data_IF_517963504738
#
_entry.id   IF_517963504738
#
_cell.length_a   1.000
_cell.length_b   1.000
_cell.length_c   1.000
_cell.angle_alpha   90.00
_cell.angle_beta   90.00
_cell.angle_gamma   90.00
#
_symmetry.space_group_name_H-M   'P 1'
#
loop_
_entity.id
_entity.type
_entity.pdbx_description
1 polymer ?
#
# COMPACT_ATOMS: atom_id res chain seq x y z
N UNK A 1 41.01 -0.30 23.56
CA UNK A 1 41.96 -0.74 22.46
C UNK A 1 41.60 -2.42 22.30
N UNK A 2 41.70 -3.28 23.82
CA UNK A 2 41.69 -4.65 23.99
C UNK A 2 40.17 -5.38 23.30
N UNK A 3 39.06 -4.40 23.54
CA UNK A 3 38.02 -4.85 22.87
C UNK A 3 37.48 -4.80 21.26
N UNK A 4 38.78 -4.07 20.57
CA UNK A 4 38.55 -4.31 19.33
C UNK A 4 39.32 -5.37 18.62
N UNK A 5 40.32 -6.10 19.55
CA UNK A 5 40.85 -7.05 19.06
C UNK A 5 40.25 -8.48 18.91
N UNK A 6 39.19 -8.36 19.99
CA UNK A 6 38.11 -9.40 20.41
C UNK A 6 37.02 -9.42 18.75
N UNK A 7 36.72 -8.47 18.52
CA UNK A 7 35.76 -8.10 17.74
C UNK A 7 35.88 -8.86 16.09
N UNK A 8 37.92 -8.67 15.81
CA UNK A 8 38.22 -9.31 14.39
C UNK A 8 38.56 -11.02 14.82
N UNK A 9 39.09 -11.36 16.07
CA UNK A 9 38.72 -12.86 16.28
C UNK A 9 37.94 -13.99 15.83
N UNK A 10 36.79 -13.04 16.10
CA UNK A 10 34.93 -13.67 16.02
C UNK A 10 34.52 -13.68 14.89
N UNK A 11 34.59 -12.17 13.30
CA UNK A 11 34.80 -12.31 12.49
C UNK A 11 35.24 -13.03 11.72
N UNK A 12 36.64 -13.45 11.59
CA UNK A 12 37.73 -14.06 11.10
C UNK A 12 37.26 -15.64 10.60
N UNK A 13 36.55 -16.18 11.21
CA UNK A 13 35.77 -17.64 10.82
C UNK A 13 34.73 -18.03 10.51
N UNK A 14 33.57 -17.20 10.66
CA UNK A 14 32.96 -17.37 9.73
C UNK A 14 32.10 -17.21 7.70
N UNK A 15 33.31 -17.30 7.35
CA UNK A 15 33.50 -17.40 5.66
C UNK A 15 33.35 -18.77 5.44
N UNK A 16 32.34 -19.38 5.33
CA UNK A 16 32.35 -20.82 4.20
C UNK A 16 30.76 -21.58 4.47
N UNK A 17 30.34 -21.07 3.17
CA UNK A 17 29.16 -21.92 2.19
C UNK A 17 28.31 -22.52 3.34
N UNK A 18 27.19 -22.29 3.15
CA UNK A 18 25.70 -23.14 3.49
C UNK A 18 26.08 -24.74 4.30
N UNK A 19 25.75 -24.49 5.08
CA UNK A 19 24.45 -25.65 5.47
C UNK A 19 22.79 -25.51 6.32
N UNK A 20 21.83 -26.34 5.66
CA UNK A 20 20.69 -26.02 5.77
C UNK A 20 20.33 -27.23 7.16
N UNK A 21 20.50 -26.47 8.38
CA UNK A 21 20.02 -27.28 9.90
C UNK A 21 20.98 -27.22 10.77
N UNK A 22 20.70 -25.64 11.43
CA UNK A 22 21.33 -25.69 12.94
C UNK A 22 20.31 -25.02 13.94
N UNK A 23 19.40 -26.03 15.10
CA UNK A 23 18.90 -25.74 15.63
C UNK A 23 19.11 -24.50 16.64
N UNK A 24 18.53 -23.72 16.65
CA UNK A 24 19.05 -22.56 17.79
C UNK A 24 19.40 -23.47 19.00
N UNK A 25 20.51 -23.16 19.72
CA UNK A 25 20.31 -23.57 20.74
C UNK A 25 20.57 -22.66 22.12
N UNK A 26 20.19 -23.52 23.52
CA UNK A 26 19.87 -23.43 24.68
C UNK A 26 20.81 -22.16 25.52
N UNK A 27 22.25 -21.92 24.82
CA UNK A 27 22.91 -21.09 25.46
C UNK A 27 23.22 -19.45 25.14
N UNK A 28 21.73 -19.51 24.16
CA UNK A 28 22.10 -17.85 24.16
C UNK A 28 20.95 -17.10 24.81
N UNK A 29 19.84 -18.26 25.61
CA UNK A 29 18.95 -18.01 26.36
C UNK A 29 19.62 -17.38 28.01
N UNK A 30 20.18 -17.59 28.70
CA UNK A 30 20.72 -17.72 29.51
C UNK A 30 21.93 -16.50 29.53
N UNK A 31 23.10 -16.32 28.66
CA UNK A 31 23.24 -15.21 28.40
C UNK A 31 22.83 -14.01 28.76
N UNK A 32 21.37 -13.99 27.87
CA UNK A 32 20.64 -12.82 27.82
C UNK A 32 19.45 -12.67 28.89
N UNK A 33 19.60 -13.60 29.67
CA UNK A 33 19.04 -13.41 31.00
C UNK A 33 19.77 -12.29 31.59
N UNK A 34 20.95 -13.27 31.91
CA UNK A 34 21.73 -12.57 32.70
C UNK A 34 22.03 -11.23 32.64
N UNK A 35 22.37 -10.32 30.90
CA UNK A 35 22.40 -9.45 30.87
C UNK A 35 21.06 -8.24 30.84
N UNK A 36 20.12 -9.10 30.67
CA UNK A 36 18.60 -8.24 31.27
C UNK A 36 18.87 -7.81 33.00
N UNK A 37 18.95 -9.05 33.53
CA UNK A 37 18.83 -9.09 35.10
C UNK A 37 20.01 -8.35 35.95
N UNK A 38 21.07 -8.21 35.27
CA UNK A 38 22.42 -7.02 35.67
C UNK A 38 21.96 -5.71 35.49
N UNK A 39 21.01 -5.55 34.48
CA UNK A 39 20.34 -4.21 33.96
C UNK A 39 19.73 -3.35 35.02
N UNK A 40 18.83 -4.54 35.63
CA UNK A 40 17.33 -4.41 36.10
C UNK A 40 18.04 -4.26 37.77
N UNK A 41 19.16 -4.08 38.50
CA UNK A 41 19.59 -3.74 40.06
C UNK A 41 20.35 -2.22 39.76
N UNK A 42 19.93 -1.63 39.27
CA UNK A 42 20.75 -0.02 39.40
C UNK A 42 19.47 0.80 38.90
N UNK A 43 18.75 0.81 40.03
CA UNK A 43 17.22 1.71 40.22
C UNK A 43 17.33 2.55 40.20
N UNK A 44 17.68 4.14 39.58
CA UNK A 44 17.98 5.57 39.50
C UNK A 44 16.82 6.52 38.99
N UNK A 45 15.97 6.78 39.33
CA UNK A 45 14.67 7.50 39.16
C UNK A 45 14.97 8.48 37.98
N UNK A 46 16.27 8.80 37.40
CA UNK A 46 16.37 9.65 36.73
C UNK A 46 16.16 9.14 34.94
N UNK A 47 16.25 7.44 34.88
CA UNK A 47 16.22 6.98 33.51
C UNK A 47 14.70 7.02 32.94
N UNK A 48 13.88 7.36 33.35
CA UNK A 48 12.24 7.16 33.29
C UNK A 48 12.18 8.39 31.16
N UNK A 49 13.09 9.75 32.25
CA UNK A 49 13.36 11.17 31.11
C UNK A 49 13.97 9.97 29.91
N UNK A 50 14.81 9.66 30.07
CA UNK A 50 16.06 8.53 28.86
C UNK A 50 15.36 7.38 28.14
N UNK A 51 14.91 7.08 28.73
CA UNK A 51 13.47 6.03 28.28
C UNK A 51 12.88 6.68 26.76
N UNK A 52 12.46 7.87 26.78
CA UNK A 52 11.76 8.60 25.56
C UNK A 52 12.65 8.41 24.66
N UNK A 53 14.03 7.76 24.34
CA UNK A 53 15.20 8.39 23.81
C UNK A 53 15.52 7.49 23.24
N UNK A 54 15.36 6.14 23.99
CA UNK A 54 16.10 4.59 23.65
C UNK A 54 15.67 3.80 22.24
N UNK A 55 16.32 4.06 21.61
CA UNK A 55 17.17 3.83 20.44
C UNK A 55 15.87 2.56 19.64
N UNK A 56 15.78 3.13 17.92
CA UNK A 56 16.22 2.59 17.12
C UNK A 56 17.15 2.31 16.47
N UNK A 57 18.30 1.78 17.66
CA UNK A 57 19.65 1.41 17.11
C UNK A 57 20.23 0.00 17.95
N UNK A 58 18.61 -0.93 18.79
CA UNK A 58 19.05 -1.66 19.05
C UNK A 58 19.62 -2.78 17.97
N UNK A 59 20.95 -3.32 17.90
CA UNK A 59 21.46 -3.89 16.54
C UNK A 59 21.10 -5.47 16.56
N UNK A 60 20.40 -5.99 17.88
CA UNK A 60 19.14 -6.85 17.89
C UNK A 60 17.62 -7.03 17.45
N UNK A 61 17.61 -5.88 17.44
CA UNK A 61 15.89 -5.13 16.30
C UNK A 61 16.61 -6.15 14.78
N UNK A 62 17.19 -4.83 14.43
CA UNK A 62 17.59 -4.57 12.91
C UNK A 62 18.15 -6.35 12.46
N UNK A 63 18.80 -6.69 13.51
CA UNK A 63 19.42 -8.05 13.33
C UNK A 63 18.13 -8.95 13.23
N UNK A 64 16.97 -9.41 13.71
CA UNK A 64 15.30 -9.87 13.69
C UNK A 64 14.75 -9.19 12.51
N UNK A 65 15.00 -7.80 12.11
CA UNK A 65 14.24 -7.47 11.00
C UNK A 65 14.67 -7.74 9.63
N UNK A 66 16.51 -8.45 9.48
CA UNK A 66 16.94 -8.30 8.62
C UNK A 66 17.11 -9.82 7.88
N UNK A 67 16.65 -11.10 9.34
CA UNK A 67 16.63 -11.97 9.54
C UNK A 67 15.17 -12.77 8.85
N UNK A 68 13.94 -11.92 9.12
CA UNK A 68 13.30 -12.18 9.16
C UNK A 68 12.34 -12.41 7.83
N UNK A 69 12.63 -13.32 6.88
CA UNK A 69 12.14 -14.02 5.42
C UNK A 69 10.57 -13.27 5.42
N UNK A 70 10.10 -12.67 4.31
CA UNK A 70 9.07 -12.87 3.64
C UNK A 70 7.74 -13.48 3.60
N UNK A 71 6.40 -13.53 4.22
CA UNK A 71 5.96 -15.03 4.49
C UNK A 71 5.11 -15.11 3.07
N UNK A 72 4.74 -16.31 3.06
CA UNK A 72 3.61 -16.01 1.87
C UNK A 72 2.20 -15.68 2.29
N UNK A 73 2.02 -15.74 3.39
CA UNK A 73 0.98 -14.64 3.58
C UNK A 73 0.78 -13.61 3.50
N UNK A 74 2.36 -12.81 3.23
CA UNK A 74 2.47 -11.28 3.00
C UNK A 74 2.71 -11.08 1.92
N UNK A 75 2.96 -12.26 1.06
CA UNK A 75 2.45 -11.93 -0.37
C UNK A 75 1.49 -12.45 -1.06
N UNK A 76 0.43 -13.16 -0.29
CA UNK A 76 -0.68 -13.41 -0.70
C UNK A 76 -1.58 -12.37 -0.56
N UNK A 77 -1.28 -11.60 0.81
CA UNK A 77 -1.92 -10.58 1.51
C UNK A 77 -1.85 -8.82 0.00
N UNK A 78 -0.32 -8.75 -0.13
CA UNK A 78 0.02 -8.36 -1.35
C UNK A 78 -0.15 -7.96 -2.67
N UNK A 79 -0.43 -9.22 -3.06
CA UNK A 79 -1.55 -9.50 -4.14
C UNK A 79 -2.83 -8.93 -4.30
N UNK A 80 -3.37 -9.30 -3.23
CA UNK A 80 -4.73 -9.24 -3.18
C UNK A 80 -5.43 -7.55 -3.10
N UNK A 81 -4.46 -7.17 -2.38
CA UNK A 81 -4.36 -5.38 -2.29
C UNK A 81 -4.01 -4.95 -3.54
N UNK A 82 -2.95 -5.32 -4.14
CA UNK A 82 -2.50 -4.86 -5.33
C UNK A 82 -3.18 -5.02 -6.63
N UNK A 83 -4.33 -6.14 -6.62
CA UNK A 83 -5.82 -5.90 -7.13
C UNK A 83 -5.87 -4.48 -7.58
N UNK A 84 -6.40 -3.55 -6.06
CA UNK A 84 -6.78 -2.18 -6.54
C UNK A 84 -5.88 -1.48 -7.38
N UNK A 85 -4.47 -1.60 -7.81
CA UNK A 85 -3.38 -0.87 -8.39
C UNK A 85 -4.21 -1.55 -9.83
N UNK A 86 -3.84 -2.89 -10.15
CA UNK A 86 -4.45 -3.36 -11.42
C UNK A 86 -5.32 -2.71 -11.79
N UNK A 87 -6.93 -2.55 -11.27
CA UNK A 87 -7.51 -2.31 -11.42
C UNK A 87 -7.57 -0.39 -11.96
N UNK A 88 -7.01 0.66 -11.44
CA UNK A 88 -6.39 1.81 -12.18
C UNK A 88 -5.34 1.57 -13.01
N UNK A 89 -4.57 0.99 -13.26
CA UNK A 89 -3.65 0.07 -14.60
C UNK A 89 -5.18 0.37 -15.86
N UNK A 90 -6.24 -0.76 -15.37
CA UNK A 90 -6.57 -1.00 -16.12
C UNK A 90 -7.82 0.42 -16.83
N UNK A 91 -8.44 0.73 -15.96
CA UNK A 91 -9.13 2.01 -16.52
C UNK A 91 -8.48 3.05 -17.41
N UNK A 92 -7.16 3.64 -16.71
CA UNK A 92 -6.23 3.92 -17.41
C UNK A 92 -6.24 3.81 -18.83
N UNK A 93 -5.78 2.00 -19.11
CA UNK A 93 -5.68 2.15 -20.70
C UNK A 93 -6.52 1.65 -21.53
N UNK A 94 -7.54 0.91 -20.65
CA UNK A 94 -8.95 0.86 -21.60
C UNK A 94 -9.76 2.10 -22.46
N UNK A 95 -9.24 3.07 -21.66
CA UNK A 95 -10.14 4.45 -22.50
C UNK A 95 -9.51 5.14 -23.81
N UNK A 96 -8.19 4.67 -23.64
CA UNK A 96 -7.34 4.80 -25.08
C UNK A 96 -8.21 4.32 -26.36
N UNK A 97 -8.33 2.78 -26.18
CA UNK A 97 -8.79 1.52 -26.78
C UNK A 97 -10.29 2.23 -27.15
N UNK A 98 -10.86 2.36 -26.39
CA UNK A 98 -12.68 2.70 -26.03
C UNK A 98 -13.12 3.88 -26.75
N UNK A 99 -12.22 4.98 -26.96
CA UNK A 99 -12.04 6.27 -27.17
C UNK A 99 -12.66 5.74 -28.89
N UNK A 100 -11.48 5.06 -29.28
CA UNK A 100 -11.79 4.64 -30.89
C UNK A 100 -13.20 3.89 -31.62
N UNK A 101 -13.59 3.37 -30.78
CA UNK A 101 -14.86 2.62 -30.86
C UNK A 101 -16.04 3.17 -30.56
N UNK A 102 -16.34 4.44 -29.13
CA UNK A 102 -17.17 5.35 -29.17
C UNK A 102 -16.98 6.44 -29.88
N UNK A 103 -16.59 6.80 -31.11
CA UNK A 103 -16.36 7.73 -31.81
C UNK A 103 -17.36 7.09 -32.72
N UNK A 104 -18.11 5.88 -33.12
CA UNK A 104 -18.38 5.24 -34.08
C UNK A 104 -19.74 5.35 -33.50
N UNK A 105 -19.98 5.10 -32.14
CA UNK A 105 -21.71 4.94 -31.71
C UNK A 105 -21.76 6.17 -31.11
N UNK A 106 -21.19 7.54 -30.39
CA UNK A 106 -21.30 8.65 -30.08
C UNK A 106 -20.46 9.56 -31.16
N UNK A 107 -21.21 10.36 -32.20
CA UNK A 107 -20.57 11.56 -32.82
C UNK A 107 -20.36 13.31 -31.64
N UNK A 108 -18.83 12.53 -31.31
CA UNK A 108 -18.39 13.81 -30.20
C UNK A 108 -17.17 14.24 -30.43
N UNK A 109 -17.83 15.89 -29.91
CA UNK A 109 -16.37 17.24 -30.37
C UNK A 109 -15.48 16.59 -29.50
N UNK A 110 -14.90 17.18 -30.18
CA UNK A 110 -13.28 17.33 -29.45
C UNK A 110 -13.32 17.83 -27.71
N UNK A 111 -13.76 18.54 -27.52
CA UNK A 111 -14.08 19.11 -26.21
C UNK A 111 -15.20 18.09 -25.16
N UNK A 112 -15.73 17.51 -25.93
CA UNK A 112 -16.52 16.06 -25.17
C UNK A 112 -16.01 14.46 -25.07
N UNK A 113 -14.89 14.25 -26.00
CA UNK A 113 -13.96 14.01 -25.90
C UNK A 113 -12.64 13.67 -24.58
N UNK A 114 -12.24 15.19 -24.64
CA UNK A 114 -11.64 15.43 -23.14
C UNK A 114 -12.37 15.51 -21.92
N UNK A 115 -13.66 15.85 -22.24
CA UNK A 115 -14.33 15.66 -20.69
C UNK A 115 -15.04 14.27 -20.24
N UNK A 116 -15.08 13.19 -21.27
CA UNK A 116 -14.93 11.88 -20.60
C UNK A 116 -13.70 11.57 -19.90
N UNK A 117 -12.31 11.76 -20.93
CA UNK A 117 -11.21 11.25 -19.68
C UNK A 117 -10.67 11.91 -18.70
N UNK A 118 -11.52 13.59 -18.49
CA UNK A 118 -11.21 14.50 -17.87
C UNK A 118 -12.01 14.15 -16.73
N UNK A 119 -12.92 13.58 -16.74
CA UNK A 119 -14.09 13.16 -15.87
C UNK A 119 -13.20 12.28 -14.88
N UNK A 120 -12.95 11.01 -15.23
CA UNK A 120 -12.41 10.15 -14.13
C UNK A 120 -11.36 11.24 -13.10
N UNK A 121 -10.25 11.60 -13.79
CA UNK A 121 -9.68 12.15 -13.20
C UNK A 121 -9.89 13.28 -11.93
N UNK A 122 -10.99 13.86 -12.71
CA UNK A 122 -11.93 15.11 -11.32
C UNK A 122 -12.58 13.74 -10.79
N UNK A 123 -12.76 12.59 -10.81
CA UNK A 123 -13.69 11.93 -9.71
C UNK A 123 -12.23 11.25 -9.09
N UNK A 124 -11.48 11.01 -9.52
CA UNK A 124 -10.04 10.67 -8.77
C UNK A 124 -9.72 11.46 -7.79
N UNK A 125 -9.58 13.11 -8.06
CA UNK A 125 -9.36 13.79 -6.93
C UNK A 125 -10.58 13.76 -5.96
N UNK A 126 -11.52 13.51 -5.93
CA UNK A 126 -12.23 13.28 -5.02
C UNK A 126 -12.43 11.93 -3.92
N UNK A 127 -12.18 11.08 -4.64
CA UNK A 127 -11.71 9.27 -4.52
C UNK A 127 -10.28 9.57 -3.34
N UNK A 128 -9.18 10.25 -3.88
CA UNK A 128 -8.30 10.54 -3.11
C UNK A 128 -8.29 11.61 -1.95
N UNK A 129 -8.49 12.58 -1.91
CA UNK A 129 -9.12 13.45 -1.12
C UNK A 129 -9.91 12.96 0.49
N UNK A 130 -10.89 12.06 -0.19
CA UNK A 130 -11.91 11.61 1.13
C UNK A 130 -11.65 10.30 1.61
N UNK A 131 -10.76 9.28 0.69
CA UNK A 131 -10.60 8.34 1.09
C UNK A 131 -9.45 8.41 2.41
N UNK A 132 -8.80 9.33 2.69
CA UNK A 132 -8.12 9.04 3.98
C UNK A 132 -8.30 9.60 5.10
N UNK A 133 -9.13 10.31 5.27
CA UNK A 133 -10.01 10.20 6.22
C UNK A 133 -10.98 8.89 6.53
N UNK A 134 -11.76 8.51 5.27
CA UNK A 134 -12.35 7.31 5.25
C UNK A 134 -11.45 6.11 5.97
N UNK A 135 -10.33 6.19 5.39
CA UNK A 135 -9.67 4.90 5.72
C UNK A 135 -9.32 4.72 7.40
N UNK A 136 -9.04 6.07 7.64
CA UNK A 136 -8.08 6.39 9.19
C UNK A 136 -9.74 6.11 10.28
N UNK A 137 -11.12 6.10 9.09
CA UNK A 137 -12.31 6.10 10.60
C UNK A 137 -12.43 4.90 10.34
N UNK A 138 -12.81 3.56 9.18
CA UNK A 138 -13.38 2.24 8.63
C UNK A 138 -12.23 1.75 8.85
N UNK A 139 -11.16 1.74 8.76
CA UNK A 139 -10.19 0.68 8.49
C UNK A 139 -9.63 0.49 6.54
N UNK A 140 -8.42 0.16 6.96
CA UNK A 140 -8.05 -0.19 5.21
C UNK A 140 -8.62 -1.14 4.52
N UNK A 141 -9.03 -2.15 5.33
CA UNK A 141 -9.46 -2.86 4.92
C UNK A 141 -11.16 -2.94 4.05
N UNK A 142 -11.58 -2.07 4.62
CA UNK A 142 -13.30 -1.55 4.73
C UNK A 142 -13.11 -0.73 3.46
N UNK A 143 -12.35 -0.02 3.38
CA UNK A 143 -12.02 1.02 2.41
C UNK A 143 -11.91 0.94 1.11
N UNK A 144 -11.30 -0.22 1.36
CA UNK A 144 -10.69 -0.98 -0.08
C UNK A 144 -11.86 -2.00 -0.62
N UNK A 145 -12.40 -2.68 0.29
CA UNK A 145 -14.03 -3.25 -0.02
C UNK A 145 -14.92 -2.03 -0.67
N UNK A 146 -15.30 -1.19 0.25
CA UNK A 146 -16.14 0.02 -0.45
C UNK A 146 -15.66 0.33 -2.09
N UNK A 147 -14.37 0.50 -1.91
CA UNK A 147 -13.51 0.97 -3.44
C UNK A 147 -14.34 0.19 -4.58
N UNK A 148 -14.06 -0.97 -4.07
CA UNK A 148 -14.18 -2.67 -5.13
C UNK A 148 -16.15 -2.06 -5.74
N UNK A 149 -16.60 -2.17 -4.10
CA UNK A 149 -18.27 -1.90 -4.80
C UNK A 149 -18.39 -0.57 -5.79
N UNK A 150 -17.97 0.27 -5.43
CA UNK A 150 -18.31 1.66 -6.34
C UNK A 150 -17.56 1.34 -7.34
N UNK A 151 -16.29 0.79 -7.94
CA UNK A 151 -15.78 0.00 -9.29
C UNK A 151 -16.83 -0.78 -9.97
N UNK A 152 -17.00 -1.63 -9.46
CA UNK A 152 -18.26 -2.59 -10.07
C UNK A 152 -19.38 -1.58 -10.46
N UNK A 153 -20.11 -0.88 -9.34
CA UNK A 153 -21.36 0.03 -9.74
C UNK A 153 -20.68 1.28 -11.30
N UNK A 154 -19.87 1.41 -10.88
CA UNK A 154 -18.92 1.88 -12.30
C UNK A 154 -19.22 1.61 -13.83
N UNK A 155 -18.13 0.10 -13.18
CA UNK A 155 -18.19 -0.43 -14.25
C UNK A 155 -19.83 -0.97 -14.99
N UNK A 156 -20.85 -1.65 -14.29
CA UNK A 156 -21.97 -1.55 -15.14
C UNK A 156 -22.79 -0.66 -15.70
N UNK A 157 -22.36 0.62 -14.81
CA UNK A 157 -23.09 2.02 -15.59
C UNK A 157 -22.51 2.20 -16.89
N UNK A 158 -21.16 1.87 -16.74
CA UNK A 158 -20.34 2.03 -18.06
C UNK A 158 -20.70 1.10 -19.68
N UNK A 159 -20.71 -0.21 -18.61
CA UNK A 159 -21.39 -1.24 -19.79
C UNK A 159 -22.56 -0.71 -20.63
N UNK A 160 -23.52 -0.39 -19.82
CA UNK A 160 -25.14 0.04 -19.81
C UNK A 160 -25.09 1.28 -20.29
N UNK A 161 -24.01 1.67 -20.74
CA UNK A 161 -24.37 3.09 -21.21
C UNK A 161 -24.68 3.43 -22.69
N UNK A 162 -26.08 4.33 -22.54
CA UNK A 162 -26.64 3.63 -23.54
C UNK A 162 -26.86 5.60 -24.24
N UNK A 163 -26.44 6.57 -23.11
CA UNK A 163 -26.38 8.06 -23.61
C UNK A 163 -24.84 8.57 -22.93
N UNK A 164 -24.37 9.66 -24.09
CA UNK A 164 -23.68 10.81 -23.42
C UNK A 164 -23.34 10.87 -21.91
N UNK A 165 -24.46 11.26 -21.51
CA UNK A 165 -24.22 12.02 -19.73
C UNK A 165 -24.04 10.54 -18.78
N UNK A 166 -24.82 9.36 -19.24
CA UNK A 166 -24.98 8.39 -18.45
C UNK A 166 -22.80 7.69 -18.53
N UNK A 167 -22.41 7.57 -19.57
CA UNK A 167 -21.01 7.63 -20.03
C UNK A 167 -20.47 8.41 -19.14
N UNK A 168 -20.53 9.75 -18.89
CA UNK A 168 -19.44 10.49 -18.14
C UNK A 168 -19.83 10.65 -16.87
N UNK A 169 -20.94 9.87 -16.47
CA UNK A 169 -21.40 9.92 -15.10
C UNK A 169 -20.60 8.41 -14.33
N UNK A 170 -20.81 7.52 -15.10
CA UNK A 170 -20.23 6.27 -15.12
C UNK A 170 -18.29 6.33 -15.25
N UNK A 171 -17.62 7.32 -16.06
CA UNK A 171 -16.56 8.16 -15.53
C UNK A 171 -16.28 8.29 -14.50
N UNK A 172 -16.69 9.62 -13.89
CA UNK A 172 -17.20 10.02 -12.67
C UNK A 172 -16.92 8.69 -11.46
N UNK A 173 -17.76 7.62 -11.34
CA UNK A 173 -18.00 6.91 -10.53
C UNK A 173 -16.79 6.09 -10.09
N UNK A 174 -15.96 5.25 -11.11
CA UNK A 174 -14.74 4.97 -11.33
C UNK A 174 -13.46 5.37 -11.12
N UNK A 175 -13.83 6.78 -11.61
CA UNK A 175 -12.80 7.87 -10.93
C UNK A 175 -12.89 8.12 -9.59
N UNK A 176 -13.84 8.10 -8.92
CA UNK A 176 -13.75 8.25 -7.27
C UNK A 176 -13.36 6.65 -6.52
N UNK A 177 -13.78 5.77 -7.40
CA UNK A 177 -13.19 4.33 -6.92
C UNK A 177 -11.71 4.24 -7.40
N UNK A 178 -10.86 4.48 -7.85
CA UNK A 178 -10.02 4.50 -8.42
C UNK A 178 -8.73 5.57 -8.23
N UNK A 179 -9.16 6.76 -7.82
CA UNK A 179 -8.44 7.58 -6.84
C UNK A 179 -8.70 6.93 -5.29
N UNK A 180 -9.80 6.46 -4.55
CA UNK A 180 -9.19 5.92 -3.68
C UNK A 180 -8.61 4.67 -3.48
N UNK A 181 -8.75 3.77 -4.37
CA UNK A 181 -7.74 2.84 -3.99
C UNK A 181 -6.57 3.36 -4.25
N UNK A 182 -6.29 4.12 -5.30
CA UNK A 182 -4.31 4.50 -5.12
C UNK A 182 -4.14 5.07 -4.42
N UNK A 183 -4.78 5.73 -3.49
CA UNK A 183 -4.57 6.33 -2.03
C UNK A 183 -4.22 4.95 -1.40
N UNK A 184 -5.17 4.21 -0.67
CA UNK A 184 -5.22 3.13 -0.04
C UNK A 184 -4.52 2.11 -0.24
N UNK A 185 -3.94 1.31 -1.76
CA UNK A 185 -3.80 0.36 -1.44
C UNK A 185 -2.10 0.41 -1.33
N UNK A 186 -1.13 1.38 -1.38
CA UNK A 186 -0.01 1.18 -1.04
C UNK A 186 0.64 1.90 0.43
N UNK A 187 -0.07 2.52 1.17
CA UNK A 187 -0.85 2.70 2.56
C UNK A 187 -0.78 1.21 3.39
N UNK A 188 -1.89 0.58 2.52
CA UNK A 188 -2.01 -0.64 3.35
C UNK A 188 -0.96 -1.67 3.17
N UNK A 189 -0.41 -2.33 2.17
CA UNK A 189 0.83 -2.80 1.70
C UNK A 189 2.19 -2.15 2.95
N UNK A 190 2.16 -1.04 2.53
CA UNK A 190 3.09 -0.66 3.72
C UNK A 190 2.91 -1.28 5.12
N UNK A 191 1.85 -1.33 5.49
CA UNK A 191 1.20 -1.11 6.85
C UNK A 191 1.77 -2.82 7.24
N UNK A 192 1.39 -3.80 6.65
CA UNK A 192 1.36 -5.19 6.54
C UNK A 192 3.05 -5.63 5.99
N UNK A 193 3.50 -4.82 5.61
CA UNK A 193 4.72 -5.07 4.77
C UNK A 193 6.30 -5.00 6.14
N UNK A 194 6.85 -5.83 6.06
CA UNK A 194 8.16 -6.04 7.03
C UNK A 194 9.02 -4.90 6.85
N UNK A 195 9.38 -4.24 7.78
CA UNK A 195 10.09 -2.47 7.29
C UNK A 195 11.48 -2.91 5.77
N UNK A 196 12.29 -3.98 6.10
CA UNK A 196 12.93 -3.83 4.78
C UNK A 196 12.63 -4.37 3.69
N UNK A 197 11.51 -5.14 3.49
CA UNK A 197 10.77 -5.42 2.33
C UNK A 197 9.97 -4.86 1.96
N UNK A 198 9.35 -3.31 2.96
CA UNK A 198 8.42 -2.72 2.36
C UNK A 198 8.10 -1.86 0.98
N UNK A 199 9.39 -1.64 0.20
CA UNK A 199 9.97 -0.72 -1.20
C UNK A 199 9.41 -1.94 -1.64
N UNK A 200 10.36 -3.06 -2.00
CA UNK A 200 9.93 -3.84 -3.15
C UNK A 200 8.06 -4.32 -2.70
N UNK A 201 7.92 -4.73 -2.07
CA UNK A 201 6.05 -4.64 -1.84
C UNK A 201 5.58 -3.74 -2.06
N UNK A 202 5.39 -2.74 -1.81
CA UNK A 202 5.10 -1.73 -2.69
C UNK A 202 5.18 -1.45 -4.24
N UNK A 203 6.60 -1.41 -5.08
CA UNK A 203 6.95 -1.85 -6.18
C UNK A 203 5.89 -3.09 -7.05
N UNK A 204 5.18 -3.57 -6.50
CA UNK A 204 5.01 -4.83 -6.57
C UNK A 204 3.44 -4.33 -7.26
N UNK A 205 2.59 -3.40 -6.56
CA UNK A 205 1.29 -2.34 -6.64
C UNK A 205 1.86 -1.71 -7.87
N UNK A 206 3.38 -0.94 -8.40
CA UNK A 206 3.00 -0.09 -9.60
C UNK A 206 3.18 -0.86 -10.26
N UNK A 207 3.73 -2.51 -10.85
CA UNK A 207 3.72 -3.78 -11.75
C UNK A 207 2.50 -4.14 -11.79
N UNK A 208 1.43 -4.07 -10.69
CA UNK A 208 0.09 -4.49 -11.11
C UNK A 208 -0.55 -3.38 -11.87
N UNK A 209 -0.24 -2.56 -11.26
CA UNK A 209 -0.58 -1.06 -12.32
C UNK A 209 -0.67 -0.89 -13.74
N UNK A 210 0.65 -1.38 -14.42
CA UNK A 210 1.00 -1.65 -15.37
C UNK A 210 0.65 -2.70 -15.95
N UNK A 211 0.49 -4.14 -15.41
CA UNK A 211 -0.14 -5.08 -16.01
C UNK A 211 -1.51 -5.19 -15.86
N UNK A 212 -2.37 -4.30 -15.51
CA UNK A 212 -3.19 -3.61 -15.87
C UNK A 212 -3.48 -3.15 -16.86
N UNK A 213 -2.90 -1.96 -17.23
CA UNK A 213 -2.73 -1.40 -18.49
C UNK A 213 -2.53 -2.20 -19.75
N UNK A 214 -1.37 -3.11 -19.72
CA UNK A 214 -1.63 -4.23 -20.23
C UNK A 214 -2.22 -4.99 -20.71
N UNK A 215 -3.01 -5.65 -19.39
CA UNK A 215 -4.13 -6.18 -20.05
C UNK A 215 -5.52 -5.78 -20.40
N UNK A 216 -5.91 -4.03 -20.37
CA UNK A 216 -6.93 -3.59 -21.11
C UNK A 216 -6.41 -3.52 -22.75
N UNK A 217 -5.17 -3.29 -22.87
CA UNK A 217 -4.53 -3.52 -24.49
C UNK A 217 -4.72 -5.33 -24.75
N UNK A 218 -4.63 -5.94 -24.22
CA UNK A 218 -5.15 -7.12 -24.51
C UNK A 218 -6.53 -7.45 -24.85
N UNK A 219 -7.68 -7.12 -23.99
CA UNK A 219 -8.85 -7.61 -23.77
C UNK A 219 -9.23 -6.09 -25.20
N UNK A 220 -8.88 -5.02 -25.33
CA UNK A 220 -9.24 -4.18 -26.43
C UNK A 220 -8.95 -4.49 -27.85
N UNK A 221 -7.68 -5.61 -28.21
CA UNK A 221 -7.53 -5.94 -29.24
C UNK A 221 -8.55 -7.30 -29.62
N UNK A 222 -8.54 -7.87 -28.58
CA UNK A 222 -9.90 -9.12 -28.52
C UNK A 222 -11.08 -8.56 -28.70
N UNK A 223 -11.32 -7.79 -28.61
CA UNK A 223 -12.61 -7.25 -28.61
C UNK A 223 -13.04 -5.68 -29.62
N UNK A 224 -12.05 -5.57 -30.42
CA UNK A 224 -11.82 -4.28 -32.10
C UNK A 224 -13.59 -5.22 -32.75
N UNK A 225 -15.16 -4.63 -31.95
CA UNK A 225 -16.06 -4.72 -32.98
C UNK A 225 -17.08 -3.78 -32.76
N UNK A 226 -17.56 -3.65 -33.26
CA UNK A 226 -19.04 -2.45 -33.11
C UNK A 226 -19.64 -2.67 -31.51
N UNK A 227 -19.80 -1.81 -30.85
CA UNK A 227 -20.38 -2.37 -29.61
C UNK A 227 -19.12 -2.79 -28.40
N UNK A 228 -18.24 -3.29 -28.89
CA UNK A 228 -16.98 -3.92 -28.18
C UNK A 228 -16.78 -3.51 -26.92
N UNK A 229 -16.69 -1.64 -27.10
CA UNK A 229 -16.30 -0.64 -26.01
C UNK A 229 -17.06 -1.21 -24.71
N UNK A 230 -18.27 -1.94 -24.46
CA UNK A 230 -19.42 -1.98 -24.12
C UNK A 230 -18.45 -3.48 -23.00
N UNK A 231 -18.11 -4.37 -23.19
CA UNK A 231 -17.23 -5.21 -23.64
C UNK A 231 -16.13 -4.88 -22.40
N UNK A 232 -15.27 -4.15 -23.04
CA UNK A 232 -14.08 -3.46 -22.39
C UNK A 232 -14.04 -2.74 -21.06
N UNK A 233 -15.34 -2.61 -20.66
CA UNK A 233 -15.68 -1.78 -19.45
C UNK A 233 -16.20 -2.55 -18.72
N UNK A 234 -17.36 -3.65 -19.42
CA UNK A 234 -17.72 -4.93 -18.67
C UNK A 234 -16.66 -5.77 -17.76
N UNK A 235 -16.02 -6.32 -18.49
CA UNK A 235 -14.51 -6.96 -17.99
C UNK A 235 -14.08 -6.13 -16.52
N UNK A 236 -13.96 -4.90 -17.12
CA UNK A 236 -13.36 -4.07 -15.76
C UNK A 236 -13.74 -4.78 -14.18
N UNK A 237 -15.07 -4.90 -14.55
CA UNK A 237 -16.15 -4.91 -13.47
C UNK A 237 -15.62 -6.34 -12.73
N UNK A 238 -14.91 -7.70 -13.12
CA UNK A 238 -14.17 -8.74 -13.02
C UNK A 238 -13.05 -8.61 -12.06
N UNK A 239 -12.17 -7.82 -12.07
CA UNK A 239 -10.91 -7.91 -11.02
C UNK A 239 -11.24 -7.08 -9.66
N UNK A 240 -11.95 -6.01 -9.71
CA UNK A 240 -12.70 -6.27 -8.32
C UNK A 240 -13.73 -6.56 -7.54
N UNK A 241 -14.88 -7.45 -8.65
CA UNK A 241 -15.58 -8.88 -7.60
C UNK A 241 -14.49 -10.13 -7.18
N UNK A 242 -13.33 -10.00 -7.77
CA UNK A 242 -12.33 -10.87 -7.16
C UNK A 242 -11.62 -10.27 -5.78
N UNK A 243 -11.39 -9.13 -6.17
CA UNK A 243 -10.81 -8.38 -4.55
C UNK A 243 -11.34 -8.05 -3.39
N UNK A 244 -13.33 -8.01 -3.96
CA UNK A 244 -14.01 -8.22 -3.01
C UNK A 244 -14.14 -9.24 -2.35
N UNK A 245 -14.31 -10.53 -2.77
CA UNK A 245 -14.00 -11.83 -2.34
C UNK A 245 -12.71 -12.12 -1.50
N UNK A 246 -11.48 -11.59 -2.16
CA UNK A 246 -10.13 -12.54 -1.47
C UNK A 246 -9.87 -11.40 -0.76
N UNK A 247 -10.31 -10.08 -0.49
CA UNK A 247 -9.92 -9.01 0.72
C UNK A 247 -11.14 -9.41 2.44
N UNK A 248 -12.00 -10.59 1.75
CA UNK A 248 -12.71 -11.22 3.20
C UNK A 248 -11.79 -11.65 4.13
N UNK A 249 -10.99 -12.41 3.54
CA UNK A 249 -9.93 -13.37 4.12
C UNK A 249 -8.37 -12.38 4.94
N UNK A 250 -8.52 -11.52 4.24
CA UNK A 250 -7.48 -10.21 4.65
C UNK A 250 -7.26 -9.56 5.85
N UNK A 251 -6.11 -9.71 6.41
CA UNK A 251 -7.17 -9.06 8.24
C UNK A 251 -6.60 -7.78 8.07
N UNK A 252 -6.96 -6.87 8.76
CA UNK A 252 -7.17 -5.28 8.60
C UNK A 252 -5.84 -5.16 9.57
N UNK A 253 -5.63 -3.99 8.84
CA UNK A 253 -4.03 -3.56 9.64
C UNK A 253 -3.57 -3.31 10.97
N UNK A 254 -2.56 -3.61 11.04
CA UNK A 254 -2.16 -3.33 12.25
C UNK A 254 -2.12 -2.03 13.17
N UNK A 255 -1.89 -1.47 12.06
CA UNK A 255 -1.60 0.30 13.06
C UNK A 255 -2.89 1.03 12.79
N UNK A 256 -4.32 0.46 12.44
CA UNK A 256 -5.49 0.82 12.41
C UNK A 256 -6.03 0.16 13.57
N UNK A 257 -5.59 -1.38 13.40
CA UNK A 257 -6.34 -2.24 14.71
C UNK A 257 -5.42 -0.97 16.15
N UNK A 258 -3.78 -1.02 16.52
CA UNK A 258 -3.28 0.05 17.54
C UNK A 258 -4.19 1.14 17.83
N UNK A 259 -5.05 1.88 16.78
CA UNK A 259 -5.47 3.10 16.72
C UNK A 259 -6.35 3.20 16.93
N UNK A 260 -7.31 2.19 17.22
CA UNK A 260 -8.89 1.64 17.45
C UNK A 260 -9.02 0.92 19.42
N UNK A 261 -7.11 0.83 19.53
CA UNK A 261 -7.16 0.29 20.91
C UNK A 261 -7.61 -1.62 20.58
N UNK A 262 -7.30 -1.90 19.69
CA UNK A 262 -7.50 -3.73 19.26
C UNK A 262 -5.91 -4.07 19.68
N UNK A 263 -5.49 -3.97 20.57
CA UNK A 263 -4.15 -3.94 21.09
C UNK A 263 -3.70 -5.52 20.60
N UNK A 264 -4.42 -6.98 20.95
CA UNK A 264 -4.62 -8.93 21.41
C UNK A 264 -4.14 -8.56 19.20
N UNK A 265 -5.68 -8.33 18.83
CA UNK A 265 -5.90 -8.09 17.50
C UNK A 265 -4.90 -7.69 16.77
N UNK A 266 -3.96 -6.64 17.07
CA UNK A 266 -3.02 -6.50 16.36
C UNK A 266 -1.46 -6.60 16.49
N UNK A 267 -1.52 -7.60 17.64
CA UNK A 267 -0.51 -8.45 17.87
C UNK A 267 -0.73 -9.77 17.33
N UNK A 268 -1.52 -10.58 17.04
CA UNK A 268 -2.02 -11.84 16.45
C UNK A 268 -1.20 -11.53 14.62
N UNK A 269 -1.86 -10.21 14.18
CA UNK A 269 -1.45 -9.70 12.88
C UNK A 269 0.26 -9.84 12.27
N UNK A 270 0.60 -9.12 14.06
CA UNK A 270 2.16 -8.99 13.49
C UNK A 270 3.00 -9.97 13.74
N UNK A 271 2.07 -11.13 14.48
CA UNK A 271 2.98 -12.39 14.92
C UNK A 271 2.81 -12.97 13.46
N UNK A 272 1.71 -13.05 12.39
CA UNK A 272 1.59 -14.05 11.10
C UNK A 272 3.09 -12.85 10.05
N UNK A 273 3.00 -11.52 10.18
CA UNK A 273 3.84 -10.77 9.32
C UNK A 273 5.45 -11.02 9.43
N UNK A 274 5.49 -11.49 10.87
CA UNK A 274 6.89 -11.61 11.26
C UNK A 274 6.94 -13.20 12.61
N UNK A 275 6.80 -14.02 11.26
CA UNK A 275 7.09 -15.43 11.56
C UNK A 275 8.22 -15.54 12.57
N UNK A 276 7.37 -16.41 14.02
CA UNK A 276 9.08 -16.71 14.70
C UNK A 276 9.46 -15.22 15.40
N UNK A 277 9.14 -14.37 15.67
CA UNK A 277 9.53 -12.95 16.34
C UNK A 277 9.22 -13.57 17.78
N UNK A 278 9.77 -12.75 18.64
CA UNK A 278 9.59 -12.98 20.26
C UNK A 278 8.30 -12.12 20.49
N UNK A 279 7.27 -12.25 21.75
CA UNK A 279 6.64 -11.30 22.15
C UNK A 279 7.13 -10.31 22.89
N UNK A 280 8.27 -9.99 22.78
CA UNK A 280 8.26 -8.95 23.15
C UNK A 280 8.70 -7.76 21.94
N UNK A 281 9.22 -8.81 20.74
CA UNK A 281 9.70 -7.78 19.78
C UNK A 281 8.05 -7.24 19.33
N UNK A 282 7.36 -8.00 19.14
CA UNK A 282 5.83 -7.55 18.62
C UNK A 282 5.14 -6.40 19.62
N UNK A 283 5.53 -6.89 21.20
CA UNK A 283 5.07 -5.70 22.19
C UNK A 283 5.63 -4.14 22.05
N UNK A 284 7.07 -4.59 21.63
CA UNK A 284 8.24 -3.06 21.11
C UNK A 284 7.20 -2.26 19.86
N UNK A 285 7.36 -3.09 19.19
CA UNK A 285 6.61 -2.36 17.16
C UNK A 285 5.02 -2.14 17.84
N UNK A 286 4.59 -2.65 18.67
CA UNK A 286 3.18 -1.97 19.19
C UNK A 286 3.42 -0.49 20.28
N UNK A 287 3.97 -0.67 20.22
CA UNK A 287 4.79 0.98 21.73
C UNK A 287 5.18 1.07 20.63
N UNK A 288 5.87 1.30 19.60
CA UNK A 288 6.49 2.28 18.34
C UNK A 288 5.41 3.09 17.23
N UNK A 289 4.13 2.08 17.53
CA UNK A 289 2.68 2.60 16.65
C UNK A 289 2.34 3.25 17.60
N UNK A 290 1.98 2.80 18.84
CA UNK A 290 0.78 3.99 19.88
C UNK A 290 1.98 5.18 20.24
N UNK A 291 3.31 5.49 20.10
CA UNK A 291 4.17 6.56 19.99
C UNK A 291 3.56 7.29 19.15
N UNK A 292 3.71 6.87 17.62
CA UNK A 292 3.65 7.13 16.48
C UNK A 292 2.19 7.91 16.64
N UNK A 293 1.09 7.15 16.70
CA UNK A 293 -0.35 7.71 16.24
C UNK A 293 -0.14 8.66 17.85
N UNK A 294 -0.05 8.58 19.01
CA UNK A 294 0.38 9.65 19.72
C UNK A 294 0.88 11.18 19.38
N UNK A 295 1.66 11.58 18.98
CA UNK A 295 2.38 12.20 18.07
C UNK A 295 1.55 12.99 17.06
N UNK A 296 0.81 12.02 16.09
CA UNK A 296 0.23 12.27 15.14
C UNK A 296 -1.28 12.53 15.46
N UNK A 297 -1.34 12.24 16.65
CA UNK A 297 -2.97 12.57 17.24
C UNK A 297 -4.04 14.02 16.59
N UNK A 298 -3.20 14.68 16.02
CA UNK A 298 -3.52 16.14 16.47
C UNK A 298 -2.98 16.56 14.92
N UNK A 299 -2.89 15.93 14.28
CA UNK A 299 -2.65 16.35 12.71
C UNK A 299 -3.56 17.43 11.79
N UNK A 300 -3.64 18.60 12.02
CA UNK A 300 -4.54 19.30 11.19
C UNK A 300 -3.76 19.49 9.57
N UNK A 301 -4.56 19.85 8.80
CA UNK A 301 -3.53 19.82 7.25
C UNK A 301 -2.85 21.14 7.55
N UNK A 302 -3.05 21.67 8.14
CA UNK A 302 -2.68 23.19 8.58
C UNK A 302 -0.82 23.21 8.98
N UNK A 303 -0.90 22.02 9.62
CA UNK A 303 0.31 21.87 10.24
C UNK A 303 1.76 21.08 8.91
N UNK A 304 0.77 20.49 7.65
CA UNK A 304 1.99 19.92 7.12
C UNK A 304 2.13 21.24 6.28
N UNK A 305 1.65 22.38 5.93
CA UNK A 305 2.40 23.77 5.32
C UNK A 305 3.72 24.65 6.51
N UNK A 306 3.54 23.56 7.80
CA UNK A 306 4.27 24.74 8.93
C UNK A 306 5.76 23.81 8.73
N UNK A 307 6.97 24.57 9.20
CA UNK A 307 8.25 23.95 8.82
C UNK A 307 8.17 22.79 10.60
N UNK A 308 9.07 21.95 10.09
CA UNK A 308 9.77 20.91 9.15
C UNK A 308 9.04 20.25 8.23
N UNK A 309 7.75 20.08 8.18
CA UNK A 309 6.60 19.10 7.68
C UNK A 309 6.57 20.06 5.90
N UNK A 310 7.18 21.34 6.23
CA UNK A 310 6.95 21.63 4.07
C UNK A 310 8.11 21.29 3.61
N UNK A 311 9.19 20.89 4.13
CA UNK A 311 10.12 20.15 2.90
C UNK A 311 9.84 19.11 2.48
N UNK A 312 9.80 18.11 3.09
CA UNK A 312 9.27 16.66 2.46
C UNK A 312 8.12 17.08 1.48
N UNK A 313 6.71 18.34 2.01
CA UNK A 313 5.53 18.70 1.50
C UNK A 313 5.83 19.04 -0.53
N UNK A 314 7.42 19.51 -0.31
CA UNK A 314 7.54 20.61 -1.27
C UNK A 314 8.11 19.24 -2.40
N UNK A 315 8.74 18.75 -1.78
CA UNK A 315 9.40 17.28 -2.61
C UNK A 315 8.59 16.52 -3.13
N UNK A 316 7.76 15.99 -1.89
CA UNK A 316 6.27 15.02 -2.88
C UNK A 316 5.21 15.68 -3.35
N UNK A 317 5.04 17.08 -3.54
CA UNK A 317 4.12 17.58 -4.53
C UNK A 317 5.23 17.80 -5.57
N UNK A 318 6.19 18.28 -5.90
CA UNK A 318 7.16 18.59 -7.25
C UNK A 318 7.61 17.57 -7.70
N UNK A 319 7.85 16.59 -7.30
CA UNK A 319 7.81 14.67 -7.73
C UNK A 319 6.86 14.41 -8.20
N UNK A 320 5.30 14.54 -7.72
CA UNK A 320 4.14 14.34 -8.20
C UNK A 320 4.23 15.36 -9.58
N UNK A 321 4.39 16.44 -9.82
CA UNK A 321 3.94 17.59 -10.51
C UNK A 321 5.31 17.02 -11.82
N UNK A 322 6.25 16.89 -11.68
CA UNK A 322 7.27 16.61 -12.77
C UNK A 322 6.86 14.76 -13.47
N UNK A 323 6.61 13.79 -12.56
CA UNK A 323 5.17 12.87 -13.32
C UNK A 323 4.47 12.82 -14.28
N UNK A 324 3.20 13.57 -13.83
CA UNK A 324 2.63 14.82 -14.22
C UNK A 324 3.16 15.07 -15.97
N UNK A 325 4.10 15.93 -15.63
CA UNK A 325 4.20 16.71 -16.66
C UNK A 325 5.03 16.14 -18.01
N UNK A 326 5.80 15.34 -17.48
CA UNK A 326 6.13 14.20 -18.45
C UNK A 326 5.70 13.60 -19.45
N UNK A 327 3.71 14.00 -19.67
CA UNK A 327 3.27 13.80 -20.95
C UNK A 327 2.90 12.17 -20.70
N UNK A 328 3.48 11.34 -19.60
CA UNK A 328 3.14 9.94 -19.82
C UNK A 328 1.48 9.43 -19.97
N UNK A 329 1.06 10.47 -19.14
CA UNK A 329 -0.81 10.11 -19.08
C UNK A 329 -1.70 10.74 -20.75
N UNK A 330 -0.78 11.37 -20.79
CA UNK A 330 -1.04 11.95 -22.41
C UNK A 330 -0.91 10.46 -23.96
N UNK A 331 0.33 10.39 -23.81
CA UNK A 331 0.87 9.39 -24.32
C UNK A 331 0.02 7.77 -24.07
N UNK A 332 -0.32 7.70 -22.99
CA UNK A 332 -1.42 6.66 -22.71
C UNK A 332 -2.56 6.81 -23.46
N UNK A 333 -3.61 8.01 -22.76
CA UNK A 333 -4.82 8.08 -23.20
C UNK A 333 -5.21 8.30 -24.79
N UNK A 334 -3.78 8.80 -25.25
CA UNK A 334 -4.29 9.13 -27.24
C UNK A 334 -3.28 8.54 -27.80
N UNK A 335 -2.60 7.69 -27.33
CA UNK A 335 -1.11 7.17 -28.27
C UNK A 335 -1.62 5.66 -29.14
N UNK A 336 -2.71 5.57 -28.98
CA UNK A 336 -3.94 4.11 -29.54
C UNK A 336 -4.14 4.84 -30.73
#
# INVERSE_FOLDING_TARGET
ARVINLQKKVMGKNSRKGDPDIPYQPLMEEKLEDQIRTRSSTDDSEDLKKRSHLHFDDPVLKQVEETTKVTTFVYVATFVISIGGFMFGYDTGVISSAMLLLENDFTMTALQKGMVVGATTLGAIFGGLTSGSFSDFVGRRMTSLVAAIIFIGGALILSLASSYELLLFGRLVVGIAAGASSQIVPIYISEISPRFYRGRLVTVNILMCTGGQLFAYLIAAGFVFQGGWRWMFGVSGIPPAIQLICMIFIPESPRYLVRKGKIEQAKRILAKIYPGAYQTFLSQEIEIIQETIAQNATGSYKKLFKYPNLGPLIISCGLQLFQQLSGFDTAMYYGA
#
